data_IF_970674190758
#
_entry.id   IF_970674190758
#
_cell.length_a   1.000
_cell.length_b   1.000
_cell.length_c   1.000
_cell.angle_alpha   90.00
_cell.angle_beta   90.00
_cell.angle_gamma   90.00
#
_symmetry.space_group_name_H-M   'P 1'
#
loop_
_entity.id
_entity.type
_entity.pdbx_description
1 polymer ?
2 polymer ?
3 non-polymer ?
4 non-polymer ?
5 water ?
#
# COMPACT_ATOMS: atom_id res chain seq x y z
N UNK A 6 -14.84 3.52 17.86
CA UNK A 6 -13.85 2.48 18.13
C UNK A 6 -12.43 3.02 18.15
N UNK A 7 -11.63 2.34 18.97
CA UNK A 7 -10.20 2.61 19.08
C UNK A 7 -9.49 2.60 17.73
N UNK A 8 -9.80 1.62 16.88
CA UNK A 8 -9.09 1.55 15.60
C UNK A 8 -9.45 2.74 14.72
N UNK A 9 -10.71 3.18 14.76
CA UNK A 9 -11.10 4.33 13.94
C UNK A 9 -10.50 5.62 14.46
N UNK A 10 -10.22 5.73 15.77
CA UNK A 10 -9.47 6.89 16.27
C UNK A 10 -8.05 6.89 15.70
N UNK A 11 -7.43 5.70 15.62
CA UNK A 11 -6.11 5.61 15.00
C UNK A 11 -6.16 6.06 13.54
N UNK A 12 -7.18 5.60 12.80
CA UNK A 12 -7.39 6.04 11.42
C UNK A 12 -7.56 7.55 11.35
N UNK A 13 -8.37 8.11 12.26
CA UNK A 13 -8.56 9.56 12.22
C UNK A 13 -7.24 10.28 12.48
N UNK A 14 -6.41 9.72 13.36
CA UNK A 14 -5.12 10.33 13.61
C UNK A 14 -4.23 10.31 12.38
N UNK A 15 -4.18 9.18 11.68
CA UNK A 15 -3.44 9.11 10.42
C UNK A 15 -3.95 10.15 9.45
N UNK A 16 -5.27 10.23 9.31
CA UNK A 16 -5.86 11.20 8.38
C UNK A 16 -5.44 12.63 8.72
N UNK A 17 -5.51 13.00 10.01
CA UNK A 17 -5.03 14.31 10.46
C UNK A 17 -3.58 14.53 10.03
N UNK A 18 -2.74 13.51 10.22
CA UNK A 18 -1.35 13.65 9.82
C UNK A 18 -1.20 13.84 8.32
N UNK A 19 -1.94 13.07 7.52
CA UNK A 19 -1.82 13.19 6.08
C UNK A 19 -2.21 14.59 5.59
N UNK A 20 -3.09 15.27 6.31
CA UNK A 20 -3.57 16.58 5.94
C UNK A 20 -2.78 17.71 6.59
N UNK A 21 -1.76 17.39 7.40
CA UNK A 21 -1.06 18.38 8.21
C UNK A 21 0.06 19.07 7.42
N UNK A 22 0.52 20.22 7.95
CA UNK A 22 1.56 20.98 7.27
C UNK A 22 2.83 20.16 7.06
N UNK A 23 3.10 19.22 7.97
CA UNK A 23 4.28 18.35 7.88
C UNK A 23 4.46 17.76 6.50
N UNK A 24 3.36 17.30 5.89
CA UNK A 24 3.41 16.57 4.63
C UNK A 24 2.83 17.35 3.45
N UNK A 25 2.59 18.64 3.62
CA UNK A 25 1.86 19.41 2.62
C UNK A 25 2.58 19.53 1.29
N UNK A 26 3.90 19.40 1.27
CA UNK A 26 4.63 19.56 0.02
C UNK A 26 4.29 18.49 -0.99
N UNK A 27 3.89 17.30 -0.52
CA UNK A 27 3.53 16.21 -1.42
C UNK A 27 2.11 15.71 -1.23
N UNK A 28 1.40 16.13 -0.18
CA UNK A 28 0.02 15.67 -0.02
C UNK A 28 -0.99 16.51 -0.77
N UNK A 29 -0.63 17.75 -1.13
CA UNK A 29 -1.65 18.66 -1.65
C UNK A 29 -2.38 18.16 -2.90
N UNK A 30 -1.80 17.38 -3.83
CA UNK A 30 -2.61 16.92 -4.96
C UNK A 30 -3.73 15.99 -4.56
N UNK A 31 -3.73 15.52 -3.30
CA UNK A 31 -4.69 14.56 -2.80
C UNK A 31 -5.71 15.20 -1.87
N UNK A 32 -5.63 16.52 -1.67
CA UNK A 32 -6.52 17.18 -0.73
C UNK A 32 -7.97 17.20 -1.20
N UNK A 33 -8.20 17.32 -2.51
CA UNK A 33 -9.53 17.49 -3.08
C UNK A 33 -9.67 16.57 -4.27
N UNK A 34 -10.90 16.29 -4.73
CA UNK A 34 -11.07 15.44 -5.90
C UNK A 34 -10.31 15.99 -7.09
N UNK A 35 -9.73 15.08 -7.87
CA UNK A 35 -9.03 15.48 -9.08
C UNK A 35 -10.00 16.27 -9.93
N UNK A 36 -9.62 17.49 -10.32
CA UNK A 36 -10.45 18.30 -11.21
C UNK A 36 -9.88 18.09 -12.61
N UNK A 37 -10.38 17.05 -13.27
CA UNK A 37 -9.76 16.61 -14.52
C UNK A 37 -9.82 17.69 -15.57
N UNK A 38 -10.99 18.33 -15.74
CA UNK A 38 -11.10 19.38 -16.73
C UNK A 38 -10.13 20.52 -16.45
N UNK A 39 -10.01 20.95 -15.19
CA UNK A 39 -9.14 22.07 -14.86
C UNK A 39 -7.67 21.76 -15.12
N UNK A 40 -7.27 20.51 -14.94
CA UNK A 40 -5.90 20.08 -15.13
C UNK A 40 -5.63 19.64 -16.56
N UNK A 41 -6.63 19.68 -17.43
CA UNK A 41 -6.46 19.26 -18.80
C UNK A 41 -6.37 17.78 -18.98
N UNK A 42 -6.87 17.01 -18.02
CA UNK A 42 -6.78 15.55 -18.03
C UNK A 42 -8.08 14.95 -18.55
N UNK A 43 -8.32 15.14 -19.86
CA UNK A 43 -9.63 14.85 -20.40
C UNK A 43 -9.91 13.36 -20.56
N UNK A 44 -8.94 12.50 -20.27
CA UNK A 44 -9.13 11.06 -20.26
C UNK A 44 -9.24 10.49 -18.85
N UNK A 45 -9.18 11.35 -17.83
CA UNK A 45 -9.07 10.85 -16.45
C UNK A 45 -10.24 9.95 -16.09
N UNK A 46 -11.47 10.39 -16.40
CA UNK A 46 -12.63 9.61 -15.97
C UNK A 46 -12.94 8.44 -16.91
N UNK A 47 -12.23 8.33 -18.04
CA UNK A 47 -12.28 7.10 -18.81
C UNK A 47 -11.38 6.03 -18.22
N UNK A 48 -10.34 6.42 -17.50
CA UNK A 48 -9.35 5.52 -16.93
C UNK A 48 -9.65 5.20 -15.47
N UNK A 49 -10.09 6.19 -14.70
CA UNK A 49 -10.36 6.05 -13.26
C UNK A 49 -11.86 5.99 -13.05
N UNK A 50 -12.36 4.81 -12.67
CA UNK A 50 -13.80 4.58 -12.51
C UNK A 50 -14.32 4.97 -11.14
N UNK A 51 -13.45 5.02 -10.13
CA UNK A 51 -13.86 5.29 -8.75
C UNK A 51 -12.89 6.30 -8.15
N UNK A 52 -13.10 7.58 -8.41
CA UNK A 52 -12.21 8.60 -7.84
C UNK A 52 -12.27 8.61 -6.32
N UNK A 53 -11.15 8.97 -5.71
CA UNK A 53 -11.06 9.08 -4.26
C UNK A 53 -10.01 10.13 -3.91
N UNK A 54 -10.21 10.79 -2.76
CA UNK A 54 -9.30 11.83 -2.32
C UNK A 54 -9.49 12.05 -0.83
N UNK A 55 -8.56 12.78 -0.21
CA UNK A 55 -8.57 12.89 1.24
C UNK A 55 -9.76 13.68 1.77
N UNK A 56 -10.29 14.65 1.02
CA UNK A 56 -11.46 15.37 1.54
C UNK A 56 -12.67 14.45 1.61
N UNK A 57 -12.78 13.51 0.67
CA UNK A 57 -13.86 12.54 0.71
C UNK A 57 -13.67 11.58 1.88
N UNK A 58 -12.44 11.12 2.12
CA UNK A 58 -12.18 10.27 3.28
C UNK A 58 -12.52 11.02 4.57
N UNK A 59 -12.17 12.31 4.64
CA UNK A 59 -12.48 13.11 5.82
C UNK A 59 -13.99 13.24 6.03
N UNK A 60 -14.73 13.49 4.96
CA UNK A 60 -16.18 13.61 5.10
C UNK A 60 -16.79 12.30 5.56
N UNK A 61 -16.33 11.17 5.00
CA UNK A 61 -16.84 9.87 5.41
C UNK A 61 -16.48 9.55 6.85
N UNK A 62 -15.27 9.93 7.29
CA UNK A 62 -14.92 9.74 8.70
C UNK A 62 -15.78 10.60 9.60
N UNK A 63 -16.06 11.82 9.20
CA UNK A 63 -16.84 12.73 10.04
C UNK A 63 -18.29 12.25 10.15
N UNK A 64 -18.84 11.74 9.05
CA UNK A 64 -20.21 11.22 9.02
C UNK A 64 -20.30 9.79 9.53
N UNK A 65 -19.21 9.25 10.09
CA UNK A 65 -19.13 7.87 10.57
C UNK A 65 -19.62 6.88 9.51
N UNK A 66 -19.15 7.09 8.27
CA UNK A 66 -19.46 6.18 7.18
C UNK A 66 -18.60 4.92 7.18
N UNK A 67 -17.48 4.91 7.89
CA UNK A 67 -16.60 3.75 7.92
C UNK A 67 -17.02 2.83 9.06
N UNK A 68 -17.40 1.61 8.71
CA UNK A 68 -17.78 0.62 9.72
C UNK A 68 -16.58 0.11 10.50
N UNK A 69 -15.38 0.21 9.94
CA UNK A 69 -14.18 -0.32 10.57
C UNK A 69 -12.96 0.26 9.85
N UNK A 70 -11.78 -0.07 10.40
CA UNK A 70 -10.54 0.49 9.86
C UNK A 70 -10.26 0.01 8.45
N UNK A 71 -10.66 -1.22 8.16
CA UNK A 71 -10.43 -1.80 6.83
C UNK A 71 -11.12 -1.00 5.74
N UNK A 72 -12.34 -0.51 6.01
CA UNK A 72 -13.05 0.30 5.02
C UNK A 72 -12.33 1.62 4.78
N UNK A 73 -11.84 2.25 5.85
CA UNK A 73 -11.04 3.46 5.74
C UNK A 73 -9.79 3.21 4.90
N UNK A 74 -9.03 2.16 5.24
CA UNK A 74 -7.81 1.86 4.50
C UNK A 74 -8.09 1.60 3.03
N UNK A 75 -9.23 1.00 2.70
CA UNK A 75 -9.52 0.70 1.31
C UNK A 75 -9.70 1.97 0.49
N UNK A 76 -10.33 3.00 1.08
CA UNK A 76 -10.45 4.28 0.38
C UNK A 76 -9.08 4.96 0.23
N UNK A 77 -8.24 4.95 1.27
CA UNK A 77 -6.93 5.58 1.14
C UNK A 77 -6.10 4.88 0.08
N UNK A 78 -6.11 3.55 0.08
CA UNK A 78 -5.31 2.86 -0.93
C UNK A 78 -5.93 3.02 -2.32
N UNK A 79 -7.25 3.15 -2.41
CA UNK A 79 -7.88 3.42 -3.70
C UNK A 79 -7.37 4.74 -4.27
N UNK A 80 -7.35 5.79 -3.44
CA UNK A 80 -6.72 7.05 -3.82
C UNK A 80 -5.36 6.89 -4.46
N UNK A 81 -4.47 6.15 -3.78
CA UNK A 81 -3.11 5.98 -4.28
C UNK A 81 -3.10 5.13 -5.55
N UNK A 82 -3.92 4.08 -5.58
CA UNK A 82 -4.00 3.20 -6.76
C UNK A 82 -4.46 3.97 -7.99
N UNK A 83 -5.45 4.85 -7.83
CA UNK A 83 -5.89 5.69 -8.96
C UNK A 83 -4.74 6.53 -9.49
N UNK A 84 -3.93 7.08 -8.58
CA UNK A 84 -2.79 7.88 -9.00
C UNK A 84 -1.80 7.03 -9.79
N UNK A 85 -1.51 5.83 -9.28
CA UNK A 85 -0.57 4.95 -9.99
C UNK A 85 -1.16 4.45 -11.31
N UNK A 86 -2.47 4.30 -11.40
CA UNK A 86 -3.07 3.83 -12.65
C UNK A 86 -3.04 4.91 -13.72
N UNK A 87 -3.40 6.15 -13.35
CA UNK A 87 -3.56 7.20 -14.36
C UNK A 87 -2.20 7.76 -14.82
N UNK A 88 -1.24 7.90 -13.88
CA UNK A 88 -0.01 8.64 -14.12
C UNK A 88 1.16 7.71 -14.38
N UNK A 89 1.92 7.95 -15.43
CA UNK A 89 3.15 7.18 -15.68
C UNK A 89 4.07 7.24 -14.48
N UNK A 90 4.83 6.17 -14.23
CA UNK A 90 5.57 6.08 -12.96
C UNK A 90 6.67 7.12 -12.80
N UNK A 91 7.12 7.76 -13.87
CA UNK A 91 8.16 8.78 -13.77
C UNK A 91 7.61 10.18 -13.55
N UNK A 92 6.29 10.35 -13.54
CA UNK A 92 5.70 11.67 -13.29
C UNK A 92 5.85 12.07 -11.82
N UNK A 93 5.99 13.37 -11.59
CA UNK A 93 6.28 13.83 -10.22
C UNK A 93 5.16 13.47 -9.25
N UNK A 94 3.91 13.43 -9.71
CA UNK A 94 2.80 13.13 -8.80
C UNK A 94 2.95 11.74 -8.21
N UNK A 95 3.58 10.83 -8.96
CA UNK A 95 3.79 9.48 -8.47
C UNK A 95 4.83 9.46 -7.37
N UNK A 96 5.90 10.26 -7.52
CA UNK A 96 6.90 10.33 -6.44
C UNK A 96 6.28 10.93 -5.19
N UNK A 97 5.38 11.91 -5.36
CA UNK A 97 4.68 12.49 -4.23
C UNK A 97 3.73 11.50 -3.60
N UNK A 98 2.96 10.78 -4.42
CA UNK A 98 2.09 9.72 -3.90
C UNK A 98 2.88 8.70 -3.10
N UNK A 99 4.03 8.27 -3.60
CA UNK A 99 4.80 7.24 -2.91
C UNK A 99 5.26 7.73 -1.54
N UNK A 100 5.66 9.00 -1.46
CA UNK A 100 6.11 9.53 -0.17
C UNK A 100 4.95 9.58 0.81
N UNK A 101 3.78 10.00 0.35
CA UNK A 101 2.63 10.07 1.23
C UNK A 101 2.15 8.68 1.60
N UNK A 102 2.18 7.75 0.65
CA UNK A 102 1.72 6.41 1.01
C UNK A 102 2.69 5.75 1.98
N UNK A 103 3.99 6.06 1.89
CA UNK A 103 4.94 5.56 2.90
C UNK A 103 4.51 6.01 4.29
N UNK A 104 4.14 7.30 4.42
CA UNK A 104 3.65 7.82 5.69
C UNK A 104 2.42 7.05 6.15
N UNK A 105 1.48 6.85 5.22
CA UNK A 105 0.25 6.13 5.57
C UNK A 105 0.55 4.70 6.00
N UNK A 106 1.29 3.95 5.19
CA UNK A 106 1.41 2.51 5.46
C UNK A 106 2.16 2.25 6.75
N UNK A 107 3.18 3.06 7.04
CA UNK A 107 3.96 2.80 8.24
C UNK A 107 3.15 3.10 9.49
N UNK A 108 2.28 4.11 9.45
CA UNK A 108 1.46 4.40 10.62
C UNK A 108 0.26 3.47 10.72
N UNK A 109 -0.35 3.13 9.58
CA UNK A 109 -1.46 2.17 9.58
C UNK A 109 -1.01 0.83 10.14
N UNK A 110 0.25 0.47 9.92
CA UNK A 110 0.75 -0.80 10.46
C UNK A 110 0.84 -0.80 11.98
N UNK A 111 0.74 0.37 12.63
CA UNK A 111 0.74 0.45 14.08
C UNK A 111 -0.65 0.39 14.69
N UNK A 112 -1.62 -0.11 13.97
CA UNK A 112 -3.01 -0.12 14.40
C UNK A 112 -3.12 -0.83 15.75
N UNK A 113 -3.64 -0.18 16.79
CA UNK A 113 -3.74 -0.83 18.09
C UNK A 113 -4.64 -2.07 18.02
N UNK A 114 -4.33 -3.04 18.87
CA UNK A 114 -5.02 -4.35 18.80
C UNK A 114 -6.44 -4.27 19.33
N UNK B 5 -14.55 -12.75 -9.78
CA UNK B 5 -14.32 -12.80 -11.22
C UNK B 5 -12.99 -13.51 -11.52
N UNK B 6 -13.06 -14.55 -12.36
CA UNK B 6 -11.86 -15.29 -12.72
C UNK B 6 -10.82 -14.38 -13.35
N UNK B 7 -11.27 -13.40 -14.13
CA UNK B 7 -10.36 -12.51 -14.85
C UNK B 7 -9.53 -11.66 -13.90
N UNK B 8 -10.17 -11.09 -12.88
CA UNK B 8 -9.44 -10.35 -11.85
C UNK B 8 -8.40 -11.23 -11.20
N UNK B 9 -8.78 -12.45 -10.85
CA UNK B 9 -7.87 -13.34 -10.16
C UNK B 9 -6.72 -13.79 -11.07
N UNK B 10 -6.93 -13.84 -12.38
CA UNK B 10 -5.81 -14.09 -13.27
C UNK B 10 -4.80 -12.95 -13.22
N UNK B 11 -5.29 -11.71 -13.17
CA UNK B 11 -4.36 -10.59 -13.02
C UNK B 11 -3.60 -10.69 -11.70
N UNK B 12 -4.31 -11.06 -10.62
CA UNK B 12 -3.64 -11.25 -9.33
C UNK B 12 -2.59 -12.35 -9.40
N UNK B 13 -2.92 -13.46 -10.06
CA UNK B 13 -1.94 -14.54 -10.19
C UNK B 13 -0.73 -14.08 -10.98
N UNK B 14 -0.94 -13.24 -12.01
CA UNK B 14 0.18 -12.70 -12.75
C UNK B 14 1.09 -11.84 -11.87
N UNK B 15 0.48 -10.98 -11.05
CA UNK B 15 1.26 -10.20 -10.10
C UNK B 15 2.04 -11.11 -9.18
N UNK B 16 1.37 -12.14 -8.65
CA UNK B 16 2.04 -13.05 -7.71
C UNK B 16 3.23 -13.74 -8.37
N UNK B 17 3.06 -14.22 -9.62
CA UNK B 17 4.16 -14.81 -10.36
C UNK B 17 5.31 -13.82 -10.49
N UNK B 18 5.01 -12.56 -10.77
CA UNK B 18 6.07 -11.56 -10.87
C UNK B 18 6.77 -11.36 -9.53
N UNK B 19 6.00 -11.28 -8.43
CA UNK B 19 6.63 -11.04 -7.13
C UNK B 19 7.59 -12.17 -6.76
N UNK B 20 7.35 -13.38 -7.26
CA UNK B 20 8.16 -14.54 -6.94
C UNK B 20 9.25 -14.81 -7.97
N UNK B 21 9.33 -14.00 -9.02
CA UNK B 21 10.23 -14.25 -10.14
C UNK B 21 11.65 -13.77 -9.84
N UNK B 22 12.58 -14.25 -10.64
CA UNK B 22 13.98 -13.92 -10.43
C UNK B 22 14.23 -12.41 -10.56
N UNK B 23 13.40 -11.72 -11.35
CA UNK B 23 13.52 -10.28 -11.53
C UNK B 23 13.62 -9.53 -10.21
N UNK B 24 12.83 -9.94 -9.22
CA UNK B 24 12.72 -9.19 -7.97
C UNK B 24 13.34 -9.94 -6.81
N UNK B 25 14.10 -10.99 -7.08
CA UNK B 25 14.57 -11.87 -6.01
C UNK B 25 15.51 -11.18 -5.05
N UNK B 26 16.20 -10.11 -5.45
CA UNK B 26 17.15 -9.47 -4.54
C UNK B 26 16.46 -8.89 -3.32
N UNK B 27 15.21 -8.47 -3.44
CA UNK B 27 14.50 -7.87 -2.32
C UNK B 27 13.25 -8.64 -1.92
N UNK B 28 12.81 -9.60 -2.73
CA UNK B 28 11.60 -10.33 -2.39
C UNK B 28 11.86 -11.52 -1.49
N UNK B 29 13.09 -12.00 -1.40
CA UNK B 29 13.32 -13.28 -0.75
C UNK B 29 12.93 -13.33 0.74
N UNK B 30 12.98 -12.25 1.54
CA UNK B 30 12.49 -12.38 2.92
C UNK B 30 11.01 -12.67 3.01
N UNK B 31 10.26 -12.53 1.93
CA UNK B 31 8.81 -12.70 1.92
C UNK B 31 8.39 -14.00 1.27
N UNK B 32 9.35 -14.85 0.88
CA UNK B 32 9.00 -16.09 0.17
C UNK B 32 8.28 -17.09 1.05
N UNK B 33 8.67 -17.19 2.32
CA UNK B 33 8.19 -18.18 3.28
C UNK B 33 7.78 -17.49 4.55
N UNK B 34 6.98 -18.14 5.41
CA UNK B 34 6.65 -17.51 6.69
C UNK B 34 7.90 -17.14 7.47
N UNK B 35 7.84 -15.98 8.11
CA UNK B 35 8.92 -15.55 8.99
C UNK B 35 9.18 -16.65 10.01
N UNK B 36 10.42 -17.14 10.06
CA UNK B 36 10.77 -18.17 11.02
C UNK B 36 11.40 -17.44 12.19
N UNK B 37 10.56 -17.01 13.13
CA UNK B 37 11.00 -16.07 14.16
C UNK B 37 12.11 -16.67 15.00
N UNK B 38 11.94 -17.93 15.42
CA UNK B 38 12.95 -18.53 16.27
C UNK B 38 14.30 -18.60 15.55
N UNK B 39 14.30 -19.03 14.28
CA UNK B 39 15.54 -19.16 13.53
C UNK B 39 16.26 -17.83 13.36
N UNK B 40 15.52 -16.74 13.22
CA UNK B 40 16.08 -15.41 13.03
C UNK B 40 16.38 -14.70 14.33
N UNK B 41 16.12 -15.35 15.47
CA UNK B 41 16.32 -14.72 16.75
C UNK B 41 15.28 -13.69 17.11
N UNK B 42 14.11 -13.72 16.45
CA UNK B 42 13.10 -12.68 16.64
C UNK B 42 12.06 -13.16 17.65
N UNK B 43 12.49 -13.24 18.91
CA UNK B 43 11.66 -13.92 19.90
C UNK B 43 10.44 -13.13 20.35
N UNK B 44 10.28 -11.88 19.90
CA UNK B 44 9.09 -11.08 20.15
C UNK B 44 8.16 -11.01 18.94
N UNK B 45 8.53 -11.65 17.84
CA UNK B 45 7.79 -11.46 16.59
C UNK B 45 6.32 -11.80 16.76
N UNK B 46 6.02 -12.96 17.36
CA UNK B 46 4.63 -13.37 17.45
C UNK B 46 3.86 -12.72 18.60
N UNK B 47 4.55 -11.96 19.45
CA UNK B 47 3.84 -11.06 20.37
C UNK B 47 3.39 -9.77 19.68
N UNK B 48 4.11 -9.37 18.64
CA UNK B 48 3.85 -8.14 17.94
C UNK B 48 2.98 -8.36 16.70
N UNK B 49 3.18 -9.47 15.99
CA UNK B 49 2.48 -9.74 14.73
C UNK B 49 1.44 -10.82 14.99
N UNK B 50 0.16 -10.45 14.96
CA UNK B 50 -0.89 -11.40 15.33
C UNK B 50 -1.32 -12.26 14.15
N UNK B 51 -1.09 -11.81 12.92
CA UNK B 51 -1.58 -12.50 11.72
C UNK B 51 -0.47 -12.54 10.68
N UNK B 52 0.47 -13.48 10.83
CA UNK B 52 1.58 -13.58 9.86
C UNK B 52 1.06 -13.86 8.47
N UNK B 53 1.77 -13.34 7.47
CA UNK B 53 1.43 -13.66 6.09
C UNK B 53 2.70 -13.59 5.25
N UNK B 54 2.71 -14.33 4.15
CA UNK B 54 3.88 -14.40 3.27
C UNK B 54 3.44 -14.90 1.90
N UNK B 55 4.35 -14.79 0.93
CA UNK B 55 4.00 -15.08 -0.45
C UNK B 55 3.69 -16.57 -0.68
N UNK B 56 4.36 -17.49 0.02
CA UNK B 56 4.02 -18.89 -0.17
C UNK B 56 2.60 -19.18 0.30
N UNK B 57 2.15 -18.48 1.35
CA UNK B 57 0.78 -18.66 1.81
C UNK B 57 -0.21 -18.08 0.79
N UNK B 58 0.09 -16.89 0.26
CA UNK B 58 -0.74 -16.31 -0.79
C UNK B 58 -0.82 -17.26 -1.99
N UNK B 59 0.32 -17.87 -2.35
CA UNK B 59 0.34 -18.79 -3.49
C UNK B 59 -0.50 -20.03 -3.22
N UNK B 60 -0.37 -20.61 -2.02
CA UNK B 60 -1.18 -21.78 -1.69
C UNK B 60 -2.66 -21.45 -1.72
N UNK B 61 -3.04 -20.29 -1.18
CA UNK B 61 -4.44 -19.88 -1.18
C UNK B 61 -4.96 -19.62 -2.60
N UNK B 62 -4.13 -19.03 -3.46
CA UNK B 62 -4.51 -18.86 -4.86
C UNK B 62 -4.72 -20.21 -5.53
N UNK B 63 -3.81 -21.17 -5.28
CA UNK B 63 -3.92 -22.49 -5.88
C UNK B 63 -5.16 -23.22 -5.39
N UNK B 64 -5.44 -23.14 -4.10
CA UNK B 64 -6.62 -23.77 -3.51
C UNK B 64 -7.89 -22.95 -3.72
N UNK B 65 -7.82 -21.90 -4.55
CA UNK B 65 -8.96 -21.04 -4.86
C UNK B 65 -9.65 -20.53 -3.59
N UNK B 66 -8.84 -20.20 -2.58
CA UNK B 66 -9.35 -19.66 -1.32
C UNK B 66 -9.74 -18.20 -1.42
N UNK B 67 -9.32 -17.48 -2.47
CA UNK B 67 -9.65 -16.08 -2.61
C UNK B 67 -10.93 -15.94 -3.43
N UNK B 68 -11.96 -15.38 -2.81
CA UNK B 68 -13.21 -15.13 -3.52
C UNK B 68 -13.05 -14.04 -4.56
N UNK B 69 -11.99 -13.25 -4.45
CA UNK B 69 -11.99 -11.86 -4.87
C UNK B 69 -10.56 -11.37 -5.06
N UNK B 70 -10.38 -10.42 -5.97
CA UNK B 70 -9.11 -9.72 -6.04
C UNK B 70 -8.83 -8.97 -4.75
N UNK B 71 -9.88 -8.42 -4.14
CA UNK B 71 -9.72 -7.65 -2.90
C UNK B 71 -9.19 -8.53 -1.78
N UNK B 72 -9.64 -9.77 -1.69
CA UNK B 72 -9.12 -10.66 -0.64
C UNK B 72 -7.65 -10.97 -0.88
N UNK B 73 -7.26 -11.18 -2.13
CA UNK B 73 -5.85 -11.33 -2.48
C UNK B 73 -5.04 -10.11 -2.05
N UNK B 74 -5.47 -8.92 -2.47
CA UNK B 74 -4.73 -7.71 -2.11
C UNK B 74 -4.63 -7.55 -0.61
N UNK B 75 -5.67 -7.94 0.14
CA UNK B 75 -5.63 -7.79 1.59
C UNK B 75 -4.51 -8.62 2.20
N UNK B 76 -4.30 -9.84 1.70
CA UNK B 76 -3.20 -10.66 2.22
C UNK B 76 -1.85 -10.07 1.84
N UNK B 77 -1.69 -9.59 0.60
CA UNK B 77 -0.40 -9.03 0.22
C UNK B 77 -0.08 -7.80 1.07
N UNK B 78 -1.06 -6.92 1.25
CA UNK B 78 -0.80 -5.74 2.06
C UNK B 78 -0.61 -6.10 3.52
N UNK B 79 -1.27 -7.16 3.99
CA UNK B 79 -1.01 -7.63 5.36
C UNK B 79 0.43 -8.04 5.54
N UNK B 80 0.96 -8.83 4.61
CA UNK B 80 2.39 -9.15 4.59
C UNK B 80 3.28 -7.91 4.72
N UNK B 81 3.04 -6.88 3.91
CA UNK B 81 3.90 -5.70 4.00
C UNK B 81 3.68 -4.94 5.31
N UNK B 82 2.43 -4.81 5.74
CA UNK B 82 2.13 -4.14 7.01
C UNK B 82 2.80 -4.82 8.20
N UNK B 83 2.80 -6.15 8.24
CA UNK B 83 3.52 -6.85 9.30
C UNK B 83 4.98 -6.47 9.29
N UNK B 84 5.59 -6.38 8.11
CA UNK B 84 7.00 -6.01 8.05
C UNK B 84 7.21 -4.60 8.57
N UNK B 85 6.32 -3.66 8.21
CA UNK B 85 6.47 -2.29 8.69
C UNK B 85 6.19 -2.19 10.19
N UNK B 86 5.29 -3.02 10.70
CA UNK B 86 4.98 -2.98 12.14
C UNK B 86 6.15 -3.48 12.97
N UNK B 87 6.75 -4.60 12.57
CA UNK B 87 7.75 -5.26 13.40
C UNK B 87 9.12 -4.58 13.29
N UNK B 88 9.48 -4.09 12.09
CA UNK B 88 10.85 -3.61 11.84
C UNK B 88 10.93 -2.09 11.83
N UNK B 89 11.90 -1.51 12.55
CA UNK B 89 12.08 -0.06 12.49
C UNK B 89 12.28 0.41 11.06
N UNK B 90 11.88 1.64 10.75
CA UNK B 90 11.84 2.07 9.35
C UNK B 90 13.19 2.14 8.67
N UNK B 91 14.28 2.17 9.43
CA UNK B 91 15.62 2.26 8.85
C UNK B 91 16.26 0.88 8.62
N UNK B 92 15.58 -0.20 8.97
CA UNK B 92 16.14 -1.53 8.76
C UNK B 92 16.05 -1.92 7.29
N UNK B 93 17.01 -2.72 6.85
CA UNK B 93 17.10 -3.03 5.43
C UNK B 93 15.84 -3.75 4.92
N UNK B 94 15.24 -4.61 5.74
CA UNK B 94 14.07 -5.36 5.27
C UNK B 94 12.95 -4.41 4.90
N UNK B 95 12.90 -3.24 5.53
CA UNK B 95 11.84 -2.27 5.24
C UNK B 95 12.04 -1.66 3.86
N UNK B 96 13.28 -1.31 3.51
CA UNK B 96 13.53 -0.79 2.16
C UNK B 96 13.27 -1.86 1.11
N UNK B 97 13.55 -3.11 1.43
CA UNK B 97 13.29 -4.24 0.56
C UNK B 97 11.78 -4.42 0.38
N UNK B 98 11.04 -4.39 1.50
CA UNK B 98 9.57 -4.42 1.45
C UNK B 98 9.01 -3.28 0.60
N UNK B 99 9.55 -2.07 0.75
CA UNK B 99 8.98 -0.93 0.01
C UNK B 99 9.24 -1.07 -1.47
N UNK B 100 10.42 -1.57 -1.85
CA UNK B 100 10.70 -1.85 -3.26
C UNK B 100 9.71 -2.86 -3.83
N UNK B 101 9.48 -3.95 -3.09
CA UNK B 101 8.56 -4.96 -3.59
C UNK B 101 7.13 -4.45 -3.59
N UNK B 102 6.75 -3.66 -2.59
CA UNK B 102 5.38 -3.19 -2.55
C UNK B 102 5.12 -2.21 -3.68
N UNK B 103 6.13 -1.43 -4.08
CA UNK B 103 5.97 -0.60 -5.27
C UNK B 103 5.63 -1.44 -6.49
N UNK B 104 6.34 -2.56 -6.68
CA UNK B 104 6.04 -3.45 -7.80
C UNK B 104 4.59 -3.90 -7.72
N UNK B 105 4.17 -4.34 -6.53
CA UNK B 105 2.80 -4.81 -6.34
C UNK B 105 1.78 -3.70 -6.62
N UNK B 106 1.94 -2.53 -5.98
CA UNK B 106 0.87 -1.53 -6.06
C UNK B 106 0.72 -1.00 -7.48
N UNK B 107 1.83 -0.87 -8.19
CA UNK B 107 1.73 -0.28 -9.52
C UNK B 107 1.04 -1.24 -10.48
N UNK B 108 1.29 -2.55 -10.32
CA UNK B 108 0.64 -3.50 -11.20
C UNK B 108 -0.80 -3.79 -10.75
N UNK B 109 -1.04 -3.83 -9.44
CA UNK B 109 -2.41 -4.00 -8.94
C UNK B 109 -3.30 -2.87 -9.44
N UNK B 110 -2.75 -1.67 -9.56
CA UNK B 110 -3.56 -0.54 -10.03
C UNK B 110 -3.99 -0.72 -11.48
N UNK B 111 -3.39 -1.66 -12.20
CA UNK B 111 -3.74 -1.97 -13.59
C UNK B 111 -4.78 -3.06 -13.72
N UNK B 112 -5.47 -3.40 -12.64
CA UNK B 112 -6.53 -4.40 -12.65
C UNK B 112 -7.48 -4.15 -13.82
N UNK B 113 -7.73 -5.14 -14.68
CA UNK B 113 -8.67 -4.95 -15.80
C UNK B 113 -10.09 -4.71 -15.31
N UNK C 1 20.13 -7.32 0.13
CA UNK C 1 20.11 -7.37 -1.33
C UNK C 1 20.85 -8.53 -2.01
N UNK C 2 21.76 -9.20 -1.32
CA UNK C 2 22.44 -10.33 -1.95
C UNK C 2 21.98 -11.68 -1.39
N UNK C 3 20.81 -11.71 -0.77
CA UNK C 3 20.15 -12.94 -0.40
C UNK C 3 20.36 -13.42 1.02
N UNK C 4 21.05 -12.64 1.86
CA UNK C 4 21.30 -13.06 3.22
C UNK C 4 21.39 -11.86 4.13
N UNK C 5 21.17 -12.09 5.43
CA UNK C 5 21.34 -11.06 6.45
C UNK C 5 22.70 -11.15 7.12
N UNK C 7 22.76 -9.24 9.88
CA UNK C 7 21.99 -9.20 11.12
C UNK C 7 20.53 -9.29 10.68
N UNK C 8 19.81 -10.34 11.12
CA UNK C 8 18.47 -10.61 10.58
C UNK C 8 17.57 -9.37 10.54
N UNK C 10 17.66 -6.37 10.04
CA UNK C 10 18.27 -5.04 10.16
C UNK C 10 19.31 -4.74 9.07
N UNK C 11 20.19 -5.69 8.78
CA UNK C 11 21.38 -5.38 7.99
C UNK C 11 21.69 -6.51 7.00
N UNK C 12 21.58 -6.20 5.70
CA UNK C 12 22.05 -7.12 4.69
C UNK C 12 23.56 -7.37 4.84
N UNK D 1 6.47 19.56 -5.51
CA UNK D 1 6.91 19.82 -4.14
C UNK D 1 6.73 21.25 -3.64
N UNK D 2 6.60 22.22 -4.54
CA UNK D 2 6.45 23.61 -4.14
C UNK D 2 5.00 24.06 -4.10
N UNK D 3 4.06 23.14 -4.27
CA UNK D 3 2.67 23.42 -4.04
C UNK D 3 1.84 23.64 -5.29
N UNK D 4 2.44 23.49 -6.46
CA UNK D 4 1.76 23.72 -7.73
C UNK D 4 2.44 22.88 -8.79
N UNK D 5 1.80 22.80 -9.95
CA UNK D 5 2.35 22.15 -11.13
C UNK D 5 2.90 23.15 -12.11
N UNK D 7 3.68 21.58 -15.06
CA UNK D 7 2.83 20.84 -15.99
C UNK D 7 2.00 19.89 -15.13
N UNK D 8 0.65 19.96 -15.21
CA UNK D 8 -0.18 19.17 -14.29
C UNK D 8 0.25 17.69 -14.19
N UNK D 10 2.65 15.89 -14.18
CA UNK D 10 3.96 15.48 -14.67
C UNK D 10 5.15 16.20 -14.00
N UNK D 11 5.07 17.53 -13.86
CA UNK D 11 6.26 18.32 -13.50
C UNK D 11 5.94 19.34 -12.42
N UNK D 12 6.61 19.21 -11.28
CA UNK D 12 6.60 20.25 -10.26
C UNK D 12 7.39 21.47 -10.71
#
# INVERSE_FOLDING_TARGET
>A
GPLGSSEQLKHCNGILKELLSKKHAAYAWPFYKPVDASALGLHDYHDIIKHPMDLSTVKRKMENRDYRDAQEFAADVRLMFSNCYKYNPPDHDVVAMARKLQDVFEFRYAKMPD
>B
GPLGSSEQLKHCNGILKELLSKKHAAYAWPFYKPVDASALGLHDYHDIIKHPMDLSTVKRKMENRDYRDAQEFAADVRLMFSNCYKYNPPDHDVVAMARKLQDVFEFRYAKMPD
>C
WYGYWXVPXRKC
>D
WYGYWXVPXRKC
#
